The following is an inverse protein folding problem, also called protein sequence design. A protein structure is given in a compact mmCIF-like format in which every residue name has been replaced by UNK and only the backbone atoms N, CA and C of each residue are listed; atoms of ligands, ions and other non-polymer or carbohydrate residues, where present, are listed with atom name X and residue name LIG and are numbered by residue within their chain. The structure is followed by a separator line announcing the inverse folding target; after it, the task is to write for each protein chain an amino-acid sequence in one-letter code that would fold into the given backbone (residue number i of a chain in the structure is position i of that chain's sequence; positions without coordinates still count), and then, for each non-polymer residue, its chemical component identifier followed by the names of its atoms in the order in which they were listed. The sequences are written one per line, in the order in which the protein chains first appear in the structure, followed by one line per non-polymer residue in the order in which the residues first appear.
data_IF_462039661398
#
_entry.id   IF_462039661398
#
_cell.length_a   1.000
_cell.length_b   1.000
_cell.length_c   1.000
_cell.angle_alpha   90.00
_cell.angle_beta   90.00
_cell.angle_gamma   90.00
#
_symmetry.space_group_name_H-M   'P 1'
#
loop_
_entity.id
_entity.type
_entity.pdbx_description
1 polymer ?
#
# COMPACT_ATOMS: atom_id res chain seq x y z
N UNK A 1 9.88 6.60 7.43
CA UNK A 1 10.32 5.60 8.49
C UNK A 1 11.82 6.03 9.12
N UNK A 2 12.66 6.87 8.59
CA UNK A 2 13.85 7.74 9.42
C UNK A 2 13.37 8.26 10.57
N UNK A 3 12.22 8.77 10.88
CA UNK A 3 12.13 9.39 11.78
C UNK A 3 12.47 8.15 12.94
N UNK A 4 11.91 6.73 12.78
CA UNK A 4 11.79 5.80 13.55
C UNK A 4 13.60 5.43 14.00
N UNK A 5 14.02 5.61 13.23
CA UNK A 5 15.65 5.33 13.70
C UNK A 5 16.52 5.70 15.45
N UNK A 6 15.32 6.64 16.21
CA UNK A 6 15.71 6.43 17.24
C UNK A 6 14.98 5.27 18.48
N UNK A 7 14.12 4.40 17.45
CA UNK A 7 13.69 3.24 18.38
C UNK A 7 14.20 1.98 16.89
N UNK A 8 15.08 1.46 17.47
CA UNK A 8 15.63 0.76 16.49
C UNK A 8 14.76 -0.98 16.33
N UNK A 9 14.03 -1.39 17.17
CA UNK A 9 13.25 -1.94 17.03
C UNK A 9 12.03 -1.44 16.40
N UNK A 10 11.42 -0.40 16.85
CA UNK A 10 10.44 0.01 15.91
C UNK A 10 10.57 0.35 14.60
N UNK A 11 11.74 0.58 14.23
CA UNK A 11 12.13 0.91 12.84
C UNK A 11 12.56 -0.71 11.59
N UNK A 12 12.80 -1.54 12.52
CA UNK A 12 12.74 -2.70 12.24
C UNK A 12 11.61 -3.45 11.81
N UNK A 13 10.74 -3.16 12.70
CA UNK A 13 9.40 -4.09 12.72
C UNK A 13 8.84 -3.07 11.55
N UNK A 14 8.76 -1.69 11.43
CA UNK A 14 8.04 -1.12 10.27
C UNK A 14 8.87 -1.58 8.51
N UNK A 15 10.43 -1.70 8.89
CA UNK A 15 10.57 -2.31 7.90
C UNK A 15 10.52 -3.68 7.44
N UNK A 16 10.22 -4.77 8.43
CA UNK A 16 9.99 -6.03 7.75
C UNK A 16 8.35 -6.02 7.60
N UNK A 17 7.28 -5.08 8.44
CA UNK A 17 6.25 -5.12 7.90
C UNK A 17 5.83 -4.50 6.09
N UNK A 18 6.53 -3.59 6.02
CA UNK A 18 6.60 -3.08 4.49
C UNK A 18 7.09 -3.65 3.93
N UNK A 19 7.81 -4.62 3.84
CA UNK A 19 8.62 -5.38 2.99
C UNK A 19 7.23 -6.87 2.69
N UNK A 20 6.65 -6.74 3.91
CA UNK A 20 5.84 -8.10 3.62
C UNK A 20 4.97 -7.60 3.03
N UNK A 21 3.83 -6.05 3.51
CA UNK A 21 2.98 -6.11 3.22
C UNK A 21 3.14 -5.91 1.49
N UNK A 22 4.24 -5.03 1.02
CA UNK A 22 4.44 -4.60 -0.37
C UNK A 22 4.38 -6.04 -1.13
N UNK A 23 5.10 -7.03 -0.64
CA UNK A 23 5.08 -8.47 -1.05
C UNK A 23 4.31 -8.95 -1.20
N UNK A 24 3.14 -9.19 -0.41
CA UNK A 24 1.71 -9.19 -0.52
C UNK A 24 1.20 -9.09 -1.46
N UNK A 25 1.19 -7.26 -1.25
CA UNK A 25 -0.11 -6.62 -2.28
C UNK A 25 0.48 -7.15 -3.59
N UNK A 26 2.03 -7.08 -3.87
CA UNK A 26 2.17 -7.43 -5.38
C UNK A 26 1.99 -8.42 -6.26
N UNK A 27 2.33 -9.74 -5.22
CA UNK A 27 1.57 -11.11 -5.31
C UNK A 27 0.10 -11.38 -5.64
N UNK A 28 -0.59 -10.92 -4.94
CA UNK A 28 -2.04 -11.26 -4.34
C UNK A 28 -2.51 -10.50 -5.95
N UNK A 29 -1.98 -9.14 -6.48
CA UNK A 29 -2.30 -8.48 -7.92
C UNK A 29 -2.25 -8.82 -8.51
N UNK A 30 -0.63 -9.94 -8.77
CA UNK A 30 0.01 -10.78 -9.87
C UNK A 30 -1.41 -12.11 -9.90
N UNK A 31 -1.45 -12.23 -8.92
CA UNK A 31 -2.16 -13.69 -9.28
C UNK A 31 -3.49 -13.28 -9.60
N UNK A 32 -4.51 -12.27 -9.13
CA UNK A 32 -5.34 -11.94 -9.80
C UNK A 32 -5.75 -11.97 -11.32
N UNK A 33 -4.40 -11.36 -11.52
CA UNK A 33 -4.19 -10.79 -12.73
C UNK A 33 -4.09 -12.53 -13.83
N UNK A 34 -3.31 -13.04 -13.19
CA UNK A 34 -2.96 -13.85 -13.82
C UNK A 34 -4.43 -14.91 -14.07
N UNK A 35 -5.39 -15.10 -13.09
CA UNK A 35 -6.36 -15.77 -13.77
C UNK A 35 -7.51 -14.93 -13.97
N UNK A 36 -7.24 -13.87 -14.40
CA UNK A 36 -7.98 -12.54 -15.32
C UNK A 36 -7.44 -13.50 -16.32
N UNK A 37 -6.53 -14.41 -16.52
CA UNK A 37 -6.24 -14.46 -18.39
C UNK A 37 -4.77 -13.84 -19.22
N UNK A 38 -4.10 -13.63 -17.83
CA UNK A 38 -2.76 -12.87 -17.95
C UNK A 38 -2.05 -13.92 -17.95
N UNK A 39 -1.68 -14.11 -19.36
CA UNK A 39 -0.49 -15.18 -19.20
C UNK A 39 1.10 -15.50 -19.08
N UNK A 40 1.19 -13.64 -19.29
CA UNK A 40 3.00 -13.37 -19.29
C UNK A 40 3.39 -13.24 -18.50
N UNK A 41 2.12 -13.24 -17.27
CA UNK A 41 2.24 -13.14 -15.41
C UNK A 41 3.13 -14.45 -14.85
N UNK A 42 2.72 -15.32 -15.43
CA UNK A 42 3.26 -16.76 -15.03
C UNK A 42 5.26 -16.73 -15.66
N UNK A 43 5.42 -16.05 -16.36
CA UNK A 43 6.77 -16.03 -16.88
C UNK A 43 7.40 -14.97 -16.37
N UNK A 44 6.97 -13.88 -16.19
CA UNK A 44 7.71 -13.67 -14.85
C UNK A 44 8.46 -13.75 -13.12
N UNK A 45 7.37 -14.78 -12.88
CA UNK A 45 8.10 -15.37 -11.89
C UNK A 45 6.94 -14.92 -10.70
N UNK A 46 6.29 -14.20 -10.94
CA UNK A 46 5.38 -12.97 -9.80
C UNK A 46 4.41 -14.04 -9.54
N UNK A 47 4.22 -15.10 -9.82
CA UNK A 47 3.13 -15.95 -9.22
C UNK A 47 3.70 -16.65 -7.74
N UNK A 48 5.35 -15.94 -7.34
CA UNK A 48 5.75 -16.68 -6.12
C UNK A 48 5.87 -15.69 -5.16
N UNK A 49 5.31 -15.77 -3.90
CA UNK A 49 5.88 -14.30 -3.39
C UNK A 49 7.06 -13.99 -2.62
N UNK A 50 7.69 -13.63 -3.89
CA UNK A 50 9.46 -13.00 -3.52
C UNK A 50 9.56 -11.64 -3.77
N UNK A 51 9.91 -11.17 -2.53
CA UNK A 51 10.12 -9.42 -2.18
C UNK A 51 10.99 -8.95 -3.51
N UNK A 52 12.27 -9.65 -3.68
CA UNK A 52 12.82 -8.95 -5.12
C UNK A 52 11.94 -8.91 -6.52
N UNK A 53 10.58 -9.40 -6.49
CA UNK A 53 10.15 -9.43 -7.53
C UNK A 53 8.79 -8.22 -7.49
N UNK A 54 8.17 -8.06 -6.42
CA UNK A 54 6.99 -7.66 -6.30
C UNK A 54 7.24 -5.89 -5.37
N UNK A 55 8.60 -5.74 -4.78
CA UNK A 55 8.98 -4.38 -4.69
C UNK A 55 9.46 -3.65 -5.89
N UNK A 56 8.79 -2.62 -5.84
CA UNK A 56 9.42 -1.45 -7.02
C UNK A 56 10.77 -0.85 -6.01
N UNK A 57 11.49 -0.12 -6.41
CA UNK A 57 13.02 0.23 -6.56
C UNK A 57 12.44 1.73 -5.43
N UNK A 58 12.10 2.44 -6.61
CA UNK A 58 11.18 3.66 -6.51
C UNK A 58 10.20 3.90 -5.22
N UNK A 59 9.22 2.64 -5.26
CA UNK A 59 8.59 2.84 -3.83
C UNK A 59 9.16 2.29 -2.81
N UNK A 60 10.28 1.25 -2.50
CA UNK A 60 11.07 1.25 -1.46
C UNK A 60 11.81 2.60 -0.80
N UNK A 61 12.54 2.91 -1.84
CA UNK A 61 12.82 4.30 -1.72
C UNK A 61 11.67 5.38 -0.97
N UNK A 62 10.50 5.36 -1.13
CA UNK A 62 9.31 6.06 -0.90
C UNK A 62 9.13 5.84 0.73
N UNK A 63 9.25 4.46 0.71
CA UNK A 63 8.73 3.77 2.04
C UNK A 63 9.94 4.39 2.89
N UNK A 64 11.30 4.08 2.60
CA UNK A 64 12.48 4.41 3.97
C UNK A 64 12.42 5.56 3.91
N UNK A 65 11.98 6.66 2.93
CA UNK A 65 12.22 8.04 3.52
C UNK A 65 10.95 9.17 3.86
N UNK A 66 9.87 8.38 3.19
CA UNK A 66 8.26 9.07 3.13
C UNK A 66 7.60 8.39 4.04
N UNK A 67 8.07 6.86 4.65
CA UNK A 67 7.19 5.97 5.48
C UNK A 67 5.96 5.62 3.95
N UNK A 68 5.96 5.50 2.66
CA UNK A 68 5.11 5.33 2.36
C UNK A 68 5.82 4.46 0.88
N UNK A 69 5.33 3.29 0.74
CA UNK A 69 5.65 2.87 -0.49
C UNK A 69 4.85 1.92 -1.59
N UNK A 70 5.07 1.85 -2.55
CA UNK A 70 4.20 0.78 -3.62
C UNK A 70 5.03 0.01 -4.11
N UNK A 71 4.12 -1.64 -4.53
CA UNK A 71 4.50 -2.39 -5.14
C UNK A 71 4.75 -2.39 -6.81
N UNK A 72 5.80 -2.92 -7.47
CA UNK A 72 6.01 -3.33 -9.25
C UNK A 72 4.38 -3.22 -9.76
N UNK A 73 4.24 -2.25 -10.21
CA UNK A 73 2.45 -2.29 -11.13
C UNK A 73 2.44 -3.52 -11.90
N UNK A 74 1.63 -4.10 -12.00
CA UNK A 74 0.94 -5.50 -12.84
C UNK A 74 0.82 -4.91 -14.13
N UNK A 75 1.48 -4.68 -15.27
CA UNK A 75 1.37 -4.39 -16.81
C UNK A 75 -0.51 -4.91 -17.23
N UNK A 76 -1.09 -3.92 -17.94
CA UNK A 76 -2.11 -4.79 -18.18
C UNK A 76 -2.40 -4.43 -19.97
N UNK A 77 -2.31 -5.85 -20.02
CA UNK A 77 -2.83 -6.12 -21.64
C UNK A 77 -3.92 -5.24 -22.02
N UNK A 78 -4.35 -4.60 -23.78
CA UNK A 78 -5.02 -3.90 -24.08
C UNK A 78 -6.18 -4.19 -24.21
N UNK A 79 -6.71 -5.77 -23.69
CA UNK A 79 -7.83 -6.03 -24.40
C UNK A 79 -8.45 -7.01 -22.52
N UNK A 80 -8.81 -6.24 -22.01
CA UNK A 80 -9.27 -6.95 -20.77
C UNK A 80 -10.61 -6.42 -20.47
N UNK A 81 -11.88 -6.90 -19.83
CA UNK A 81 -13.07 -6.91 -19.38
C UNK A 81 -12.97 -6.33 -18.59
N UNK A 82 -13.89 -4.83 -17.80
CA UNK A 82 -14.06 -4.16 -16.82
C UNK A 82 -13.82 -5.05 -15.61
N UNK A 83 -14.65 -6.19 -15.46
CA UNK A 83 -14.44 -6.52 -13.92
C UNK A 83 -12.85 -7.23 -13.90
N UNK A 84 -12.35 -7.47 -14.80
CA UNK A 84 -10.60 -8.37 -15.01
C UNK A 84 -9.76 -6.60 -14.44
N UNK A 85 -9.96 -5.52 -14.75
CA UNK A 85 -9.73 -4.23 -14.27
C UNK A 85 -9.83 -3.99 -12.83
N UNK A 86 -11.02 -3.82 -12.89
CA UNK A 86 -11.31 -4.23 -11.36
C UNK A 86 -11.13 -4.92 -10.46
N UNK A 87 -11.11 -6.13 -10.53
CA UNK A 87 -10.49 -7.91 -9.91
C UNK A 87 -9.05 -6.88 -9.25
N UNK A 88 -8.18 -6.61 -10.43
CA UNK A 88 -6.65 -5.94 -10.18
C UNK A 88 -6.56 -4.95 -9.78
N UNK A 89 -7.19 -4.22 -9.70
CA UNK A 89 -6.78 -2.64 -9.10
C UNK A 89 -7.30 -2.88 -8.17
N UNK A 90 -8.42 -3.35 -7.66
CA UNK A 90 -8.94 -3.07 -5.75
C UNK A 90 -8.67 -4.81 -5.17
N UNK A 91 -8.39 -5.61 -5.55
CA UNK A 91 -7.84 -6.71 -4.57
C UNK A 91 -6.91 -6.95 -3.88
N UNK A 92 -6.13 -6.38 -4.29
CA UNK A 92 -4.20 -6.40 -3.82
C UNK A 92 -4.69 -5.30 -2.44
N UNK A 93 -5.19 -4.13 -2.75
CA UNK A 93 -5.92 -3.24 -1.67
C UNK A 93 -6.32 -3.50 -0.61
N UNK A 94 -7.41 -3.75 -1.22
CA UNK A 94 -8.65 -4.45 -0.11
C UNK A 94 -7.83 -5.80 0.66
N UNK A 95 -7.37 -6.44 0.46
CA UNK A 95 -6.61 -7.58 0.98
C UNK A 95 -5.69 -7.28 2.09
N UNK A 96 -5.26 -5.95 2.26
CA UNK A 96 -3.75 -5.68 2.62
C UNK A 96 -4.65 -5.31 3.78
N UNK A 97 -5.68 -4.55 3.58
CA UNK A 97 -6.70 -3.48 4.49
C UNK A 97 -7.35 -4.65 4.75
N UNK A 98 -8.29 -5.54 4.94
CA UNK A 98 -8.43 -6.73 5.68
C UNK A 98 -7.55 -7.31 7.13
N UNK A 99 -6.46 -7.47 6.03
CA UNK A 99 -5.15 -7.82 7.17
C UNK A 99 -4.47 -7.26 8.16
N UNK A 100 -4.91 -5.41 7.79
CA UNK A 100 -4.45 -4.59 8.97
C UNK A 100 -5.88 -4.41 9.75
N UNK A 101 -7.06 -4.29 9.39
CA UNK A 101 -8.00 -4.27 10.29
C UNK A 101 -7.50 -5.78 10.97
N UNK A 102 -7.60 -7.35 10.86
CA UNK A 102 -7.21 -8.32 12.00
C UNK A 102 -6.22 -8.45 12.51
N UNK A 103 -5.18 -7.54 12.54
CA UNK A 103 -4.37 -7.28 13.25
C UNK A 103 -4.56 -6.06 14.19
N UNK A 104 -5.17 -5.16 13.97
CA UNK A 104 -5.92 -4.19 14.60
C UNK A 104 -6.93 -4.67 15.66
N UNK A 105 -7.68 -5.65 15.21
CA UNK A 105 -8.40 -6.93 15.77
C UNK A 105 -7.87 -7.60 17.17
N UNK A 106 -6.66 -7.99 16.38
CA UNK A 106 -5.39 -8.83 17.55
C UNK A 106 -5.27 -8.59 18.52
N UNK A 107 -4.63 -6.89 18.18
CA UNK A 107 -4.63 -6.07 19.14
C UNK A 107 -5.13 -5.93 20.80
N UNK A 108 -6.42 -5.15 19.77
CA UNK A 108 -7.61 -4.73 20.46
C UNK A 108 -8.09 -6.00 21.62
N UNK A 109 -7.96 -7.32 21.18
CA UNK A 109 -8.47 -8.61 21.99
C UNK A 109 -7.14 -8.52 22.73
N UNK A 110 -6.14 -8.61 22.97
CA UNK A 110 -4.71 -8.76 23.34
C UNK A 110 -4.51 -7.89 24.89
N UNK A 111 -4.53 -6.95 24.31
CA UNK A 111 -4.35 -5.57 25.27
C UNK A 111 -5.65 -4.82 26.00
N UNK A 112 -6.49 -4.87 25.85
CA UNK A 112 -7.85 -4.50 25.70
C UNK A 112 -7.69 -3.09 25.46
N UNK A 113 -6.84 -2.30 24.99
CA UNK A 113 -5.88 -1.02 24.59
C UNK A 113 -6.87 -0.19 23.40
N UNK A 114 -7.80 0.96 23.99
CA UNK A 114 -8.29 1.13 22.85
C UNK A 114 -7.49 2.35 21.96
N UNK A 115 -7.46 1.84 20.71
CA UNK A 115 -6.34 2.39 19.62
C UNK A 115 -7.22 3.31 19.24
N UNK A 116 -8.61 3.68 19.69
CA UNK A 116 -9.61 4.54 18.35
C UNK A 116 -8.91 5.91 18.34
N UNK A 117 -7.98 6.59 19.19
CA UNK A 117 -7.66 7.81 19.05
C UNK A 117 -5.79 8.05 18.53
N UNK A 118 -5.32 6.78 18.25
CA UNK A 118 -4.41 6.70 17.36
C UNK A 118 -3.99 7.32 16.06
N UNK A 119 -3.50 8.62 16.04
CA UNK A 119 -3.43 9.14 14.56
C UNK A 119 -2.42 7.94 13.57
N UNK A 120 -2.53 7.52 12.65
CA UNK A 120 -1.30 6.98 11.65
C UNK A 120 -0.04 7.59 11.44
N UNK A 121 -0.26 9.11 11.42
CA UNK A 121 1.39 9.78 11.52
C UNK A 121 1.81 9.79 13.00
N UNK A 122 0.90 10.18 13.97
CA UNK A 122 1.88 9.62 15.06
C UNK A 122 2.52 8.34 15.56
N UNK A 123 1.94 7.32 15.35
CA UNK A 123 2.40 5.83 15.37
C UNK A 123 3.76 5.48 14.33
N UNK A 124 3.88 6.14 13.12
CA UNK A 124 4.56 6.36 12.20
C UNK A 124 5.62 7.08 12.44
N UNK A 125 5.19 8.11 13.55
CA UNK A 125 6.90 9.52 13.60
C UNK A 125 7.17 8.75 14.87
N UNK A 126 6.29 8.75 16.02
CA UNK A 126 6.78 8.16 17.34
C UNK A 126 7.06 7.62 18.12
N UNK A 127 7.02 6.21 17.60
CA UNK A 127 7.07 4.63 17.66
C UNK A 127 5.89 4.47 18.61
N UNK A 128 5.86 3.25 18.96
CA UNK A 128 4.89 3.06 20.22
C UNK A 128 5.69 2.84 21.69
N UNK A 129 5.88 3.79 22.29
CA UNK A 129 6.74 4.48 23.67
C UNK A 129 6.38 3.32 24.56
N UNK A 130 5.45 2.36 24.37
CA UNK A 130 4.75 1.38 25.33
C UNK A 130 4.38 0.17 24.81
N UNK A 131 4.32 -1.07 25.85
CA UNK A 131 3.58 -2.19 25.17
C UNK A 131 4.86 -3.35 25.33
N UNK A 132 4.18 -4.52 25.30
CA UNK A 132 5.46 -5.67 24.52
C UNK A 132 5.75 -5.48 23.64
N UNK A 133 6.94 -6.26 23.24
CA UNK A 133 7.02 -6.49 21.74
C UNK A 133 6.22 -6.61 20.62
N UNK A 134 5.16 -7.69 21.11
CA UNK A 134 3.77 -8.66 20.15
C UNK A 134 2.72 -7.32 19.91
N UNK A 135 2.52 -6.53 21.39
CA UNK A 135 1.72 -5.64 20.89
C UNK A 135 2.60 -4.65 19.88
N UNK A 136 3.50 -3.65 20.26
CA UNK A 136 4.40 -3.10 19.18
C UNK A 136 4.32 -3.51 17.78
N UNK A 137 4.71 -4.60 17.70
CA UNK A 137 5.03 -5.40 15.98
C UNK A 137 3.39 -5.73 15.63
N UNK A 138 1.95 -5.91 16.39
CA UNK A 138 0.66 -5.92 15.78
C UNK A 138 0.23 -4.35 15.49
N UNK A 139 0.56 -3.35 16.06
CA UNK A 139 0.54 -1.72 16.02
C UNK A 139 0.87 -2.07 14.69
N UNK A 140 2.50 -1.65 14.91
CA UNK A 140 3.02 -0.75 13.36
C UNK A 140 2.87 -1.71 12.23
N UNK A 141 2.56 -3.25 12.55
CA UNK A 141 2.48 -3.89 10.85
C UNK A 141 0.95 -3.45 10.67
N UNK A 142 -0.08 -3.59 11.55
CA UNK A 142 -1.27 -3.26 11.03
C UNK A 142 -1.45 -1.75 10.67
N UNK A 143 -0.98 -0.80 11.25
CA UNK A 143 -0.61 0.73 10.40
C UNK A 143 -0.12 0.35 9.42
N UNK A 144 1.00 -0.08 8.79
CA UNK A 144 1.55 -0.58 7.76
C UNK A 144 0.63 -0.89 6.33
N UNK A 145 -0.05 -2.15 7.36
CA UNK A 145 -0.83 -2.99 6.26
C UNK A 145 -2.24 -1.50 5.54
N UNK A 146 -2.86 -1.45 6.64
CA UNK A 146 -3.54 -0.11 6.48
C UNK A 146 -3.39 0.93 5.74
N UNK A 147 -2.40 1.69 5.42
CA UNK A 147 -1.49 2.46 5.18
C UNK A 147 -1.33 2.39 3.32
N UNK A 148 -0.81 1.43 3.38
CA UNK A 148 -0.41 0.59 1.99
C UNK A 148 -1.55 0.24 1.33
N UNK A 149 -2.42 -0.45 1.89
CA UNK A 149 -3.40 -0.90 0.83
C UNK A 149 -4.56 -0.34 0.74
N UNK A 150 -4.68 1.38 1.57
CA UNK A 150 -5.18 2.61 1.18
C UNK A 150 -4.49 3.35 0.41
N UNK A 151 -3.19 3.54 0.21
CA UNK A 151 -2.62 4.44 -0.82
C UNK A 151 -2.81 3.10 -2.03
N UNK A 152 -2.57 2.00 -2.41
CA UNK A 152 -2.57 1.19 -3.33
C UNK A 152 -3.90 1.64 -4.15
N UNK A 153 -5.23 1.60 -3.34
CA UNK A 153 -6.68 1.88 -4.04
C UNK A 153 -6.56 3.62 -4.50
N UNK A 154 -5.66 4.28 -4.41
CA UNK A 154 -5.89 5.88 -4.92
C UNK A 154 -5.30 5.71 -6.38
N UNK A 155 -5.98 6.71 -7.39
CA UNK A 155 -6.18 6.69 -9.03
C UNK A 155 -5.36 7.22 -8.91
N UNK A 156 -3.70 7.05 -8.32
CA UNK A 156 -2.69 7.94 -8.89
C UNK A 156 -1.63 6.83 -8.90
N UNK A 157 -1.04 7.08 -10.70
CA UNK A 157 0.41 6.34 -10.69
C UNK A 157 1.50 6.79 -9.70
N UNK A 158 2.16 5.44 -9.62
CA UNK A 158 1.86 4.19 -10.18
C UNK A 158 1.07 3.11 -9.24
N UNK A 159 0.46 3.22 -8.89
CA UNK A 159 -0.40 2.86 -7.77
C UNK A 159 -1.52 1.98 -8.60
N UNK A 160 -2.00 0.74 -7.78
CA UNK A 160 -2.67 -0.06 -8.41
C UNK A 160 -4.45 0.66 -8.88
N UNK A 161 -4.98 1.30 -8.60
CA UNK A 161 -5.69 2.50 -8.27
C UNK A 161 -5.86 3.02 -9.76
N UNK A 162 -4.93 3.70 -10.36
CA UNK A 162 -4.84 4.29 -11.40
C UNK A 162 -5.09 3.54 -12.50
N UNK A 163 -5.33 2.06 -12.42
CA UNK A 163 -5.27 0.88 -12.98
C UNK A 163 -7.44 1.19 -13.96
N UNK A 164 -7.76 1.61 -12.97
CA UNK A 164 -9.47 1.82 -12.75
C UNK A 164 -9.21 3.12 -13.80
N UNK A 165 -8.50 4.41 -13.44
CA UNK A 165 -8.87 5.37 -13.88
C UNK A 165 -8.64 5.68 -15.43
N UNK A 166 -7.41 4.70 -15.83
CA UNK A 166 -7.14 4.53 -17.36
C UNK A 166 -7.72 3.80 -17.88
N UNK A 167 -8.54 2.06 -17.22
CA UNK A 167 -9.16 1.52 -18.10
C UNK A 167 -10.38 1.70 -17.99
N UNK A 168 -10.92 2.93 -17.40
CA UNK A 168 -12.63 3.52 -17.52
C UNK A 168 -12.14 4.42 -17.83
N UNK A 169 -11.54 5.51 -17.99
CA UNK A 169 -10.99 6.79 -19.21
C UNK A 169 -11.80 6.35 -20.49
N UNK A 170 -12.22 7.49 -21.47
CA UNK A 170 -12.45 7.24 -22.74
C UNK A 170 -10.91 7.23 -23.44
N UNK A 171 -11.17 6.50 -24.59
CA UNK A 171 -10.37 6.77 -25.76
C UNK A 171 -10.02 7.29 -26.36
N UNK A 172 -9.67 9.05 -25.70
CA UNK A 172 -9.34 9.82 -26.21
C UNK A 172 -8.03 10.30 -26.13
N UNK A 173 -7.17 10.96 -27.28
CA UNK A 173 -6.03 11.39 -27.32
C UNK A 173 -5.37 11.78 -25.93
N UNK A 174 -6.08 12.72 -25.27
CA UNK A 174 -5.64 13.55 -23.99
C UNK A 174 -5.35 12.02 -23.40
N UNK A 175 -6.63 11.37 -22.70
CA UNK A 175 -6.45 10.20 -21.78
C UNK A 175 -4.99 9.70 -22.31
N UNK A 176 -4.97 9.27 -23.20
CA UNK A 176 -3.80 8.48 -23.95
C UNK A 176 -2.76 8.73 -23.59
N UNK A 177 -2.36 10.16 -24.20
CA UNK A 177 -0.58 11.21 -23.64
C UNK A 177 -1.09 11.21 -22.14
N UNK A 178 -1.91 11.02 -21.40
CA UNK A 178 -1.74 11.05 -20.28
C UNK A 178 -1.19 10.37 -19.29
N UNK A 179 -1.74 8.74 -20.04
CA UNK A 179 -1.57 7.57 -19.19
C UNK A 179 0.08 7.24 -19.63
N UNK A 180 0.37 7.64 -21.13
CA UNK A 180 1.61 7.34 -21.48
C UNK A 180 2.90 8.33 -20.43
N UNK A 181 2.61 9.46 -20.50
CA UNK A 181 3.55 10.46 -19.71
C UNK A 181 3.37 9.84 -18.02
N UNK A 182 2.61 9.22 -17.58
CA UNK A 182 2.41 9.00 -16.08
C UNK A 182 3.24 7.73 -15.75
N UNK A 183 2.93 6.59 -16.61
CA UNK A 183 2.91 5.33 -16.39
C UNK A 183 3.94 5.27 -17.46
N UNK A 184 4.28 5.65 -18.61
CA UNK A 184 5.46 4.93 -19.53
C UNK A 184 6.68 5.77 -18.93
N UNK A 185 6.48 7.23 -19.16
CA UNK A 185 7.59 8.05 -18.94
C UNK A 185 7.96 8.32 -17.65
N UNK A 186 7.23 7.74 -16.36
CA UNK A 186 7.29 7.99 -15.14
C UNK A 186 7.13 8.73 -14.58
N UNK A 187 6.36 10.12 -14.97
CA UNK A 187 6.20 11.31 -14.08
C UNK A 187 5.25 10.78 -13.33
N UNK A 188 4.65 9.92 -13.03
CA UNK A 188 3.43 9.38 -11.89
C UNK A 188 4.32 8.81 -10.53
N UNK A 189 5.52 8.07 -11.15
CA UNK A 189 6.24 7.54 -9.81
C UNK A 189 6.94 8.87 -9.32
N UNK A 190 7.45 9.73 -10.35
CA UNK A 190 8.48 11.12 -9.54
C UNK A 190 7.59 12.19 -9.05
N UNK A 191 6.24 12.38 -9.31
CA UNK A 191 5.38 12.89 -8.62
C UNK A 191 4.83 12.32 -7.47
N UNK A 192 4.42 10.72 -7.39
CA UNK A 192 4.46 10.40 -5.67
C UNK A 192 5.91 10.44 -4.68
N UNK A 193 6.86 10.36 -5.49
CA UNK A 193 8.15 10.50 -4.67
C UNK A 193 8.40 12.06 -3.90
N UNK A 194 8.52 12.58 -5.35
CA UNK A 194 7.53 14.55 -4.87
C UNK A 194 7.09 14.63 -3.61
N UNK A 195 6.03 13.98 -4.33
CA UNK A 195 5.13 14.78 -3.05
C UNK A 195 5.44 13.60 -1.73
N UNK A 196 5.69 12.38 -1.89
CA UNK A 196 6.14 11.74 -0.22
C UNK A 196 7.11 12.68 0.35
N UNK A 197 8.33 13.18 -0.37
CA UNK A 197 9.33 14.14 0.09
C UNK A 197 8.95 15.65 0.84
N UNK A 198 8.43 16.12 -0.49
CA UNK A 198 7.91 17.24 -0.09
C UNK A 198 6.47 17.51 0.62
N UNK A 199 5.68 17.40 0.59
CA UNK A 199 4.10 17.23 1.14
C UNK A 199 3.89 15.94 1.30
N UNK A 200 4.40 15.37 3.07
CA UNK A 200 4.39 14.18 3.44
C UNK A 200 2.94 13.90 4.07
N UNK A 201 2.55 15.32 4.92
CA UNK A 201 1.77 15.25 5.30
C UNK A 201 0.22 15.79 4.98
N UNK A 202 0.29 15.69 3.68
CA UNK A 202 -1.00 15.24 2.26
C UNK A 202 -1.47 13.79 2.72
N UNK A 203 -0.65 13.29 1.68
CA UNK A 203 -0.95 11.56 1.53
C UNK A 203 -0.86 11.26 3.36
N UNK A 204 -0.27 11.44 4.26
CA UNK A 204 -0.56 10.92 5.66
C UNK A 204 -2.20 11.51 5.81
N UNK A 205 -2.55 12.69 5.64
CA UNK A 205 -3.67 13.42 5.76
C UNK A 205 -4.70 12.39 4.97
N UNK A 206 -4.85 12.29 3.62
CA UNK A 206 -5.69 11.15 2.97
C UNK A 206 -5.68 9.34 3.77
N UNK A 207 -4.63 9.09 4.18
CA UNK A 207 -4.42 7.91 4.67
C UNK A 207 -5.19 7.80 6.04
N UNK A 208 -4.76 8.85 6.94
CA UNK A 208 -5.28 8.98 8.36
C UNK A 208 -7.34 9.02 7.98
N UNK A 209 -7.46 9.67 7.30
CA UNK A 209 -9.09 10.26 6.79
C UNK A 209 -9.66 8.54 6.46
N UNK A 210 -8.98 7.68 6.22
CA UNK A 210 -9.76 6.48 5.95
C UNK A 210 -9.10 5.64 7.04
N UNK A 211 -8.12 5.34 7.28
CA UNK A 211 -7.55 4.71 8.62
C UNK A 211 -8.26 4.68 10.28
N UNK A 212 -8.34 6.03 10.22
CA UNK A 212 -9.00 6.60 11.38
C UNK A 212 -10.36 5.77 11.82
N UNK A 213 -11.02 5.71 10.70
CA UNK A 213 -12.60 5.29 11.08
C UNK A 213 -12.45 3.75 10.89
N UNK A 214 -11.82 3.71 10.09
CA UNK A 214 -11.39 1.64 10.11
C UNK A 214 -10.95 1.02 11.70
N UNK A 215 -9.55 2.22 12.10
CA UNK A 215 -9.49 1.95 13.59
C UNK A 215 -10.44 1.70 14.50
N UNK A 216 -11.39 2.86 14.02
CA UNK A 216 -12.59 2.56 15.25
C UNK A 216 -13.34 1.73 15.15
N UNK A 217 -13.99 1.13 13.95
CA UNK A 217 -14.71 0.18 13.93
C UNK A 217 -14.16 -1.11 14.42
N UNK A 218 -12.97 -1.38 13.99
CA UNK A 218 -11.52 -2.65 14.70
C UNK A 218 -11.78 -2.52 16.03
N UNK A 219 -12.00 -1.46 16.73
CA UNK A 219 -11.55 -1.35 18.35
C UNK A 219 -12.99 -1.17 19.12
N UNK A 220 -14.26 -0.91 18.31
CA UNK A 220 -15.39 -0.12 19.06
C UNK A 220 -14.97 1.28 19.88
N UNK A 221 -14.26 1.84 19.25
CA UNK A 221 -14.42 2.98 19.69
C UNK A 221 -14.91 4.42 19.12
#
# INVERSE_FOLDING_TARGET
MLYALRDPVSFLLLLASTVVALTLHGWITSVVAARSGDRQIALTGRLRPDPRRHIDPYGALGALVGGIGWSVPVALPARRSKGALIAIALTGGLALVGVGMLLLLALHLSSQVSTGGARVTAVLRAGTGGGSLGQRALLLSSVVFLSTGILSLLPLPPLAGSRLLFGLAPRSGGWQRAEYQLEERNFGVLALLVMSLLVPGLLYAIIDAFVTPLARLATGG
#
